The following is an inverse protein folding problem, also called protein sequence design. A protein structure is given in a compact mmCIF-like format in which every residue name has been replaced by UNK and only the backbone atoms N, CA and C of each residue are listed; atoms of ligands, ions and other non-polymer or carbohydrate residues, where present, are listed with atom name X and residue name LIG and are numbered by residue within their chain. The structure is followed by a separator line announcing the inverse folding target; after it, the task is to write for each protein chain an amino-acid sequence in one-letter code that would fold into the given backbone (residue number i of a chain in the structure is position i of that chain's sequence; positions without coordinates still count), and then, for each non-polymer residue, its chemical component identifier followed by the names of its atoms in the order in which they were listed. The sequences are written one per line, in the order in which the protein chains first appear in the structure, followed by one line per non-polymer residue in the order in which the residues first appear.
data_IF_638091215032
#
_entry.id   IF_638091215032
#
_cell.length_a   1.000
_cell.length_b   1.000
_cell.length_c   1.000
_cell.angle_alpha   90.00
_cell.angle_beta   90.00
_cell.angle_gamma   90.00
#
_symmetry.space_group_name_H-M   'P 1'
#
loop_
_entity.id
_entity.type
_entity.pdbx_description
1 polymer ?
#
# COMPACT_ATOMS: atom_id res chain seq x y z
N UNK A 1 11.87 21.38 53.61
CA UNK A 1 11.10 20.05 52.66
C UNK A 1 10.93 20.56 50.81
N UNK A 2 10.10 22.00 51.08
CA UNK A 2 9.29 22.51 49.76
C UNK A 2 10.66 23.12 49.00
N UNK A 3 11.36 22.97 49.26
CA UNK A 3 13.38 23.81 48.23
C UNK A 3 13.26 22.45 47.39
N UNK A 4 13.47 21.18 48.04
CA UNK A 4 13.56 20.07 47.02
C UNK A 4 12.56 19.78 45.60
N UNK A 5 11.42 20.19 46.50
CA UNK A 5 10.11 19.82 45.58
C UNK A 5 10.27 20.39 43.74
N UNK A 6 10.34 21.74 44.02
CA UNK A 6 10.52 22.31 42.99
C UNK A 6 11.33 22.42 42.09
N UNK A 7 12.57 21.64 42.21
CA UNK A 7 13.59 20.51 41.47
C UNK A 7 12.86 19.39 40.41
N UNK A 8 12.27 18.29 41.56
CA UNK A 8 11.88 17.64 41.33
C UNK A 8 10.83 17.36 40.50
N UNK A 9 10.01 18.44 40.01
CA UNK A 9 8.94 18.79 38.77
C UNK A 9 9.89 18.58 37.27
N UNK A 10 11.07 19.72 37.22
CA UNK A 10 11.53 19.56 35.99
C UNK A 10 12.41 18.22 35.62
N UNK A 11 12.97 17.72 36.82
CA UNK A 11 13.86 16.23 36.88
C UNK A 11 12.82 15.44 36.33
N UNK A 12 11.85 15.42 36.59
CA UNK A 12 10.66 14.24 36.12
C UNK A 12 10.20 14.64 34.42
N UNK A 13 10.46 15.91 34.40
CA UNK A 13 9.87 15.78 32.83
C UNK A 13 10.96 15.77 31.75
N UNK A 14 12.18 15.59 32.32
CA UNK A 14 13.44 15.31 31.07
C UNK A 14 13.25 13.90 30.95
N UNK A 15 13.00 13.24 31.03
CA UNK A 15 12.66 11.40 30.92
C UNK A 15 11.19 11.65 29.89
N UNK A 16 10.31 11.49 30.22
CA UNK A 16 9.23 12.28 29.55
C UNK A 16 9.09 13.15 28.09
N UNK A 17 10.06 14.20 28.41
CA UNK A 17 10.37 14.51 27.13
C UNK A 17 11.15 14.16 26.27
N UNK A 18 12.25 13.05 26.85
CA UNK A 18 13.17 12.41 26.22
C UNK A 18 12.08 11.13 25.45
N UNK A 19 11.67 10.40 25.66
CA UNK A 19 10.41 9.40 25.47
C UNK A 19 9.51 10.37 24.05
N UNK A 20 9.29 11.29 24.53
CA UNK A 20 8.29 11.57 23.45
C UNK A 20 9.25 11.91 21.80
N UNK A 21 10.47 12.84 22.41
CA UNK A 21 11.43 13.00 21.59
C UNK A 21 11.78 11.84 20.51
N UNK A 22 12.02 10.57 21.95
CA UNK A 22 12.39 9.52 20.79
C UNK A 22 11.44 8.41 20.05
N UNK A 23 10.00 8.87 20.75
CA UNK A 23 8.36 8.33 19.56
C UNK A 23 8.69 9.10 18.84
N UNK A 24 9.26 10.52 18.20
CA UNK A 24 9.02 11.04 16.93
C UNK A 24 10.19 10.69 16.40
N UNK A 25 11.16 10.32 16.44
CA UNK A 25 12.16 9.59 15.70
C UNK A 25 11.48 8.02 14.79
N UNK A 26 10.83 7.64 15.58
CA UNK A 26 10.13 6.02 15.05
C UNK A 26 9.21 6.56 14.45
N UNK A 27 9.48 5.81 12.81
CA UNK A 27 8.53 5.91 11.78
C UNK A 27 7.40 5.05 11.90
N UNK A 28 6.32 5.50 12.06
CA UNK A 28 4.74 4.94 12.40
C UNK A 28 4.61 4.27 11.10
N UNK A 29 5.35 4.76 9.34
CA UNK A 29 4.81 3.32 8.75
C UNK A 29 5.90 2.39 8.48
N UNK A 30 6.66 1.89 9.28
CA UNK A 30 7.10 0.82 9.59
C UNK A 30 6.55 -0.03 10.39
N UNK A 31 5.93 -0.33 10.18
CA UNK A 31 4.87 -1.46 10.61
C UNK A 31 5.63 -2.93 9.83
N UNK A 32 5.90 -3.61 10.64
CA UNK A 32 6.39 -4.84 10.19
C UNK A 32 5.08 -5.98 9.88
N UNK A 33 4.99 -6.15 8.59
CA UNK A 33 3.51 -6.98 8.51
C UNK A 33 4.48 -8.42 8.49
N UNK A 34 3.72 -9.34 9.05
CA UNK A 34 4.18 -10.96 9.15
C UNK A 34 3.62 -11.29 7.66
N UNK A 35 2.99 -10.94 6.80
CA UNK A 35 2.73 -11.40 5.33
C UNK A 35 4.43 -11.40 4.62
N UNK A 36 5.19 -10.78 4.91
CA UNK A 36 6.36 -10.82 3.97
C UNK A 36 6.96 -12.37 4.46
N UNK A 37 7.41 -12.57 2.69
CA UNK A 37 7.73 -13.69 2.17
C UNK A 37 6.40 -15.09 2.45
N UNK A 38 5.38 -14.74 2.80
CA UNK A 38 4.22 -15.34 3.05
C UNK A 38 3.94 -15.71 1.32
N UNK A 39 2.91 -16.87 0.78
CA UNK A 39 2.18 -16.28 -0.19
C UNK A 39 1.69 -15.26 0.22
N UNK A 40 0.94 -14.64 -1.19
CA UNK A 40 -0.11 -13.57 -1.56
C UNK A 40 -1.26 -14.15 -1.25
N UNK A 41 -2.35 -13.71 -0.71
CA UNK A 41 -3.98 -14.53 -0.54
C UNK A 41 -4.16 -14.34 -1.67
N UNK A 42 -4.95 -15.48 -2.28
CA UNK A 42 -5.87 -15.54 -3.82
C UNK A 42 -7.20 -14.44 -3.92
N UNK A 43 -7.48 -14.08 -4.71
CA UNK A 43 -8.60 -13.38 -4.76
C UNK A 43 -9.21 -13.36 -5.99
N UNK A 44 -10.39 -12.85 -6.33
CA UNK A 44 -10.89 -12.65 -7.93
C UNK A 44 -12.20 -12.07 -7.22
N UNK A 45 -11.97 -10.60 -8.22
CA UNK A 45 -12.77 -9.82 -8.15
C UNK A 45 -13.33 -8.98 -9.09
N UNK A 46 -14.56 -8.44 -9.71
CA UNK A 46 -14.73 -8.07 -11.12
C UNK A 46 -14.06 -6.51 -11.16
N UNK A 47 -13.74 -6.55 -12.54
CA UNK A 47 -13.37 -5.00 -12.63
C UNK A 47 -14.26 -3.85 -12.87
N UNK A 48 -13.85 -2.73 -12.67
CA UNK A 48 -14.97 -1.64 -13.02
C UNK A 48 -15.32 -1.35 -14.51
N UNK A 49 -14.38 -2.20 -15.96
CA UNK A 49 -14.18 -2.44 -17.01
C UNK A 49 -15.38 -3.81 -17.10
N UNK A 50 -15.86 -4.24 -16.09
CA UNK A 50 -16.90 -5.78 -16.44
C UNK A 50 -15.50 -7.10 -16.46
N UNK A 51 -14.32 -6.82 -16.68
CA UNK A 51 -13.27 -8.35 -16.68
C UNK A 51 -13.24 -8.75 -15.41
N UNK A 52 -13.24 -10.23 -14.91
CA UNK A 52 -12.93 -10.78 -14.17
C UNK A 52 -10.92 -9.92 -13.61
N UNK A 53 -10.23 -9.90 -12.21
CA UNK A 53 -9.48 -9.39 -12.10
C UNK A 53 -9.16 -10.74 -10.81
N UNK A 54 -7.87 -11.68 -11.00
CA UNK A 54 -7.71 -12.99 -10.46
C UNK A 54 -6.12 -12.72 -10.40
N UNK A 55 -6.08 -12.52 -9.12
CA UNK A 55 -4.01 -12.97 -8.94
C UNK A 55 -3.53 -14.31 -9.23
N UNK A 56 -4.11 -15.38 -9.55
CA UNK A 56 -3.71 -16.45 -9.87
C UNK A 56 -4.00 -16.26 -11.37
N UNK A 57 -4.07 -15.36 -12.14
CA UNK A 57 -4.51 -15.09 -13.78
C UNK A 57 -2.68 -14.42 -13.73
N UNK A 58 -2.16 -13.99 -13.16
CA UNK A 58 -0.68 -13.31 -13.06
C UNK A 58 0.31 -14.01 -13.03
N UNK A 59 0.36 -15.34 -12.23
CA UNK A 59 1.31 -16.23 -11.84
C UNK A 59 2.49 -16.06 -12.93
N UNK A 60 3.97 -16.16 -12.20
CA UNK A 60 4.94 -15.82 -13.15
C UNK A 60 5.40 -14.15 -13.78
N UNK A 61 4.04 -13.44 -13.00
CA UNK A 61 4.91 -11.65 -13.19
C UNK A 61 5.31 -11.42 -12.06
N UNK A 62 5.51 -10.31 -12.50
CA UNK A 62 5.87 -9.29 -10.62
C UNK A 62 4.07 -8.57 -10.50
N UNK A 63 3.74 -8.82 -9.67
CA UNK A 63 2.45 -8.00 -9.17
C UNK A 63 2.33 -7.14 -7.94
N UNK A 64 1.97 -6.00 -8.55
CA UNK A 64 1.66 -4.61 -7.88
C UNK A 64 -0.04 -4.34 -7.09
N UNK A 65 -0.27 -4.88 -6.40
CA UNK A 65 -1.66 -4.78 -5.40
C UNK A 65 -1.55 -3.46 -4.62
N UNK A 66 -2.32 -2.50 -4.99
CA UNK A 66 -2.26 -1.21 -4.59
C UNK A 66 -3.83 -1.39 -3.88
N UNK A 67 -4.20 -1.00 -2.80
CA UNK A 67 -5.68 -0.81 -1.85
C UNK A 67 -5.66 0.80 -2.05
N UNK A 68 -6.54 1.37 -2.24
CA UNK A 68 -7.06 2.31 -2.45
C UNK A 68 -8.89 2.96 -2.18
N UNK A 69 -9.15 4.31 -2.41
CA UNK A 69 -10.61 4.26 -1.88
C UNK A 69 -10.84 5.60 -2.59
N UNK A 70 -11.59 5.91 -3.32
CA UNK A 70 -11.85 7.39 -3.79
C UNK A 70 -11.90 9.11 -2.67
N UNK A 71 -12.68 8.64 -1.17
CA UNK A 71 -12.46 9.54 -0.40
C UNK A 71 -11.10 9.42 0.55
N UNK A 72 -9.82 8.65 0.20
CA UNK A 72 -8.42 8.94 0.67
C UNK A 72 -7.95 9.81 0.15
N UNK A 73 -7.78 11.39 0.99
CA UNK A 73 -7.55 12.59 -0.04
C UNK A 73 -6.63 13.20 1.17
N UNK A 74 -5.52 13.43 1.42
CA UNK A 74 -4.79 13.58 -0.16
C UNK A 74 -4.11 12.56 -0.79
N UNK A 75 -3.86 11.07 0.16
CA UNK A 75 -2.78 10.05 -0.01
C UNK A 75 -3.02 9.54 -1.55
N UNK A 76 -4.41 9.02 -1.63
CA UNK A 76 -4.45 8.11 -3.02
C UNK A 76 -4.73 9.09 -4.25
N UNK A 77 -4.70 10.57 -3.88
CA UNK A 77 -5.13 11.34 -5.15
C UNK A 77 -3.66 11.79 -5.41
N UNK A 78 -2.12 11.63 -4.52
CA UNK A 78 -1.48 11.71 -4.77
C UNK A 78 -0.32 10.58 -5.62
N UNK A 79 -0.37 9.59 -4.63
CA UNK A 79 -0.51 8.34 -5.62
C UNK A 79 -0.98 7.78 -6.95
N UNK A 80 -2.47 8.09 -7.39
CA UNK A 80 -2.50 7.78 -8.36
C UNK A 80 -2.14 7.96 -9.98
N UNK A 81 -1.44 9.20 -9.94
CA UNK A 81 -0.67 9.36 -11.25
C UNK A 81 0.50 8.25 -11.11
N UNK A 82 1.11 8.61 -10.27
CA UNK A 82 2.14 7.95 -10.18
C UNK A 82 2.31 6.30 -10.53
N UNK A 83 1.31 5.66 -9.70
CA UNK A 83 1.02 4.25 -10.20
C UNK A 83 0.79 4.17 -12.00
N UNK A 84 -0.24 4.53 -12.49
CA UNK A 84 -0.73 4.97 -13.80
C UNK A 84 0.57 4.99 -14.81
N UNK A 85 1.20 6.18 -14.59
CA UNK A 85 2.61 6.16 -14.81
C UNK A 85 3.47 5.39 -15.01
N UNK A 86 4.14 4.71 -13.61
CA UNK A 86 4.86 3.52 -13.31
C UNK A 86 4.01 2.03 -14.62
N UNK A 87 2.80 2.22 -13.83
CA UNK A 87 2.19 0.81 -15.13
C UNK A 87 2.22 0.94 -16.59
N UNK A 88 2.05 2.45 -16.81
CA UNK A 88 3.11 2.42 -18.92
C UNK A 88 4.00 1.85 -19.04
N UNK A 89 4.48 2.29 -17.92
CA UNK A 89 6.91 2.04 -18.03
C UNK A 89 6.88 0.36 -18.00
N UNK A 90 5.64 -0.27 -17.23
CA UNK A 90 6.38 -1.20 -17.04
C UNK A 90 5.50 -2.49 -16.88
N UNK A 91 4.14 -2.21 -17.66
CA UNK A 91 3.38 -3.21 -18.48
C UNK A 91 3.62 -4.00 -19.27
N UNK A 92 4.97 -3.77 -20.37
CA UNK A 92 5.31 -5.45 -21.36
C UNK A 92 6.59 -5.60 -20.77
N UNK A 93 6.88 -5.56 -19.31
CA UNK A 93 8.09 -6.14 -19.04
C UNK A 93 8.06 -6.98 -17.86
N UNK A 94 6.73 -8.28 -18.07
CA UNK A 94 5.81 -9.08 -16.96
C UNK A 94 5.74 -7.96 -15.90
N UNK A 95 4.89 -7.12 -15.33
CA UNK A 95 4.81 -6.29 -14.32
C UNK A 95 3.16 -6.35 -14.28
N UNK A 96 2.28 -6.06 -13.44
CA UNK A 96 1.16 -6.18 -13.56
C UNK A 96 0.98 -5.35 -12.12
N UNK A 97 -0.23 -4.17 -12.58
CA UNK A 97 -0.64 -3.84 -11.49
C UNK A 97 -2.15 -3.50 -11.29
N UNK A 98 -2.31 -4.00 -10.28
CA UNK A 98 -3.80 -3.67 -9.58
C UNK A 98 -4.64 -3.09 -8.99
N UNK A 99 -5.74 -2.39 -8.88
CA UNK A 99 -6.29 -1.67 -7.84
C UNK A 99 -7.36 -2.35 -7.11
N UNK A 100 -7.00 -2.56 -5.86
CA UNK A 100 -8.19 -3.28 -4.98
C UNK A 100 -8.69 -2.20 -4.42
N UNK A 101 -10.04 -1.35 -4.71
CA UNK A 101 -11.05 -0.32 -4.32
C UNK A 101 -12.12 -1.15 -3.05
N UNK A 102 -11.62 0.02 -2.01
CA UNK A 102 -12.22 -0.86 -0.75
C UNK A 102 -13.00 -0.12 0.14
N UNK A 103 -14.01 -0.19 0.39
CA UNK A 103 -15.39 0.90 0.99
C UNK A 103 -15.93 1.77 0.46
N UNK A 104 -16.12 2.27 -0.80
CA UNK A 104 -16.49 3.47 -1.66
C UNK A 104 -17.54 2.83 -2.01
N UNK A 105 -18.06 4.16 -2.88
CA UNK A 105 -19.01 4.02 -3.66
C UNK A 105 -18.44 3.51 -5.25
N UNK A 106 -19.56 2.73 -5.87
CA UNK A 106 -18.70 2.29 -7.16
C UNK A 106 -19.07 3.46 -8.29
N UNK A 107 -19.77 4.49 -8.21
CA UNK A 107 -19.80 5.99 -8.65
C UNK A 107 -18.59 6.88 -8.52
N UNK A 108 -18.12 6.86 -7.20
CA UNK A 108 -17.67 7.91 -6.80
C UNK A 108 -15.60 7.33 -7.50
N UNK A 109 -15.43 6.02 -7.05
CA UNK A 109 -14.27 4.93 -7.62
C UNK A 109 -14.38 5.17 -9.09
N UNK A 110 -15.50 4.91 -10.10
CA UNK A 110 -15.22 5.35 -11.35
C UNK A 110 -15.20 6.47 -11.89
N UNK A 111 -15.37 7.74 -11.06
CA UNK A 111 -15.17 8.87 -11.37
C UNK A 111 -13.85 9.21 -10.97
N UNK A 112 -13.31 8.68 -9.40
CA UNK A 112 -11.61 8.25 -9.99
C UNK A 112 -10.76 8.02 -10.33
N UNK A 113 -11.38 6.80 -10.90
CA UNK A 113 -10.27 6.27 -12.23
C UNK A 113 -10.46 6.56 -13.25
N UNK A 114 -11.26 7.96 -13.77
CA UNK A 114 -11.44 8.53 -14.81
C UNK A 114 -10.79 9.57 -14.59
N UNK A 115 -10.73 11.10 -13.81
CA UNK A 115 -9.99 11.81 -13.19
C UNK A 115 -8.59 11.56 -13.43
N UNK A 116 -7.80 10.15 -12.76
CA UNK A 116 -6.70 9.95 -13.04
C UNK A 116 -6.24 9.34 -14.65
N UNK A 117 -7.09 9.18 -15.15
CA UNK A 117 -7.34 8.14 -16.14
C UNK A 117 -6.34 6.66 -16.12
N UNK A 118 -6.63 5.76 -14.82
CA UNK A 118 -6.44 4.98 -14.62
C UNK A 118 -6.37 3.73 -15.65
N UNK A 119 -5.40 3.11 -16.26
CA UNK A 119 -6.16 2.32 -17.40
C UNK A 119 -5.65 1.08 -16.88
N UNK A 120 -4.80 0.52 -15.65
CA UNK A 120 -4.72 -0.63 -14.88
C UNK A 120 -5.67 -1.08 -14.90
N UNK A 121 -5.96 -3.05 -14.00
CA UNK A 121 -7.60 -3.06 -13.90
C UNK A 121 -7.50 -2.79 -11.99
N UNK A 122 -8.62 -2.15 -12.11
CA UNK A 122 -9.65 -1.69 -10.34
C UNK A 122 -10.70 -2.56 -10.48
N UNK A 123 -10.89 -2.98 -9.50
CA UNK A 123 -12.00 -3.41 -8.54
C UNK A 123 -12.05 -3.21 -7.09
N UNK A 124 -13.51 -3.47 -7.25
CA UNK A 124 -14.10 -2.98 -5.87
C UNK A 124 -14.11 -4.56 -4.47
N UNK A 125 -13.61 -4.12 -3.27
CA UNK A 125 -13.91 -5.05 -2.48
C UNK A 125 -14.99 -5.10 -1.75
N UNK A 126 -15.59 -4.93 -2.47
CA UNK A 126 -17.26 -4.74 -2.05
C UNK A 126 -17.29 -5.96 -0.58
N UNK A 127 -17.08 -6.69 -0.24
CA UNK A 127 -17.33 -7.72 0.54
C UNK A 127 -16.06 -7.19 1.98
N UNK A 128 -14.88 -6.68 1.84
CA UNK A 128 -13.77 -6.66 2.45
C UNK A 128 -13.20 -7.62 3.00
N UNK A 129 -12.75 -8.54 1.77
CA UNK A 129 -12.08 -9.94 1.98
C UNK A 129 -10.98 -9.98 1.82
N UNK A 130 -10.96 -9.29 0.79
CA UNK A 130 -9.59 -9.36 0.21
C UNK A 130 -8.42 -8.09 0.77
N UNK A 131 -9.56 -6.91 1.65
CA UNK A 131 -8.26 -6.24 2.57
C UNK A 131 -7.89 -6.43 3.93
N UNK A 132 -8.95 -7.73 4.02
CA UNK A 132 -8.90 -8.64 5.83
C UNK A 132 -7.87 -9.50 5.72
N UNK A 133 -7.46 -10.13 4.17
CA UNK A 133 -6.62 -11.17 4.00
C UNK A 133 -5.18 -10.54 3.86
N UNK A 134 -5.13 -9.30 3.68
CA UNK A 134 -3.86 -8.88 3.25
C UNK A 134 -3.48 -7.99 4.36
N UNK A 135 -4.78 -7.90 5.55
CA UNK A 135 -3.97 -6.90 6.09
C UNK A 135 -3.86 -5.72 6.49
N UNK A 136 -4.90 -4.71 6.13
CA UNK A 136 -5.14 -3.69 5.35
C UNK A 136 -5.72 -2.98 6.35
N UNK A 137 -5.09 -1.86 7.07
CA UNK A 137 -5.48 -1.56 8.08
C UNK A 137 -5.80 0.06 7.72
N UNK A 138 -5.26 0.86 6.46
CA UNK A 138 -5.78 2.15 6.08
C UNK A 138 -5.47 2.10 4.42
N UNK A 139 -6.07 3.16 3.95
CA UNK A 139 -5.41 3.56 2.26
C UNK A 139 -4.29 4.71 2.28
N UNK A 140 -4.12 4.74 0.98
CA UNK A 140 -3.14 3.51 0.35
C UNK A 140 -2.34 2.98 0.83
N UNK A 141 -2.17 1.68 0.48
CA UNK A 141 -0.99 0.69 1.01
C UNK A 141 -1.08 -0.23 -0.35
N UNK A 142 0.10 -0.38 -0.44
CA UNK A 142 0.90 -1.58 -1.90
C UNK A 142 1.49 -2.73 -1.10
N UNK A 143 1.19 -3.82 -2.19
CA UNK A 143 1.69 -4.50 -1.87
C UNK A 143 2.54 -5.32 -3.28
N UNK A 144 4.01 -5.75 -2.99
CA UNK A 144 5.05 -5.95 -3.90
C UNK A 144 5.00 -7.54 -3.98
N UNK A 145 4.80 -8.62 -5.18
CA UNK A 145 4.26 -9.60 -5.17
C UNK A 145 5.21 -9.92 -6.46
N UNK A 146 6.45 -11.16 -5.62
CA UNK A 146 7.14 -11.87 -6.70
C UNK A 146 6.12 -12.75 -7.61
N UNK A 147 7.32 -13.28 -9.15
CA UNK A 147 6.98 -14.24 -9.99
C UNK A 147 6.14 -15.52 -8.98
N UNK A 148 6.66 -16.34 -8.03
CA UNK A 148 6.39 -17.22 -6.94
C UNK A 148 5.15 -16.67 -6.33
N UNK A 149 4.64 -15.42 -6.23
CA UNK A 149 3.22 -15.42 -5.76
C UNK A 149 3.29 -15.17 -3.95
N UNK A 150 5.10 -14.93 -3.95
CA UNK A 150 4.94 -14.31 -2.13
C UNK A 150 5.11 -12.56 -2.22
N UNK A 151 4.66 -12.17 -1.33
CA UNK A 151 4.70 -10.58 -0.60
C UNK A 151 6.58 -10.65 -0.41
N UNK A 152 6.56 -9.58 -0.88
CA UNK A 152 8.41 -9.38 -0.84
C UNK A 152 8.32 -8.27 -0.47
N UNK A 153 7.18 -6.86 -0.28
CA UNK A 153 7.45 -5.61 0.24
C UNK A 153 5.54 -5.14 0.54
N UNK A 154 6.03 -4.40 1.71
CA UNK A 154 4.68 -3.86 1.43
C UNK A 154 5.24 -1.90 1.98
N UNK A 155 4.42 -1.46 1.32
CA UNK A 155 4.20 0.08 1.44
C UNK A 155 2.84 0.91 1.84
N UNK A 156 3.08 1.71 3.24
CA UNK A 156 2.17 2.31 3.78
C UNK A 156 2.15 3.37 3.46
N UNK A 157 0.39 4.13 2.92
CA UNK A 157 1.02 5.89 2.20
C UNK A 157 1.44 5.80 1.02
N UNK A 158 1.45 6.68 0.35
CA UNK A 158 1.11 7.28 -1.11
C UNK A 158 2.68 6.83 -1.21
N UNK A 159 3.20 5.76 -2.45
CA UNK A 159 3.85 5.30 -3.10
C UNK A 159 4.47 6.45 -4.07
N UNK A 160 6.02 6.97 -3.76
CA UNK A 160 6.82 7.60 -4.30
C UNK A 160 7.20 6.32 -6.10
N UNK A 161 7.36 7.18 -6.75
CA UNK A 161 8.02 6.49 -8.53
C UNK A 161 9.14 5.98 -7.84
N UNK A 162 10.34 6.68 -6.94
CA UNK A 162 11.54 5.88 -6.56
C UNK A 162 11.46 4.62 -5.72
N UNK A 163 10.19 4.64 -5.23
CA UNK A 163 9.92 3.49 -3.93
C UNK A 163 9.43 2.05 -5.38
N UNK A 164 8.22 2.46 -5.78
CA UNK A 164 7.54 1.44 -7.11
C UNK A 164 8.70 1.12 -7.62
N UNK A 165 9.47 1.98 -8.04
CA UNK A 165 11.00 1.44 -9.32
C UNK A 165 11.42 0.33 -8.44
N UNK A 166 12.45 0.68 -7.64
CA UNK A 166 13.26 0.17 -6.41
C UNK A 166 12.79 -1.17 -6.21
N UNK A 167 11.35 -1.63 -6.12
CA UNK A 167 10.80 -2.67 -5.02
C UNK A 167 10.51 -3.51 -7.05
N UNK A 168 9.94 -2.84 -7.69
CA UNK A 168 9.61 -3.26 -8.82
C UNK A 168 11.06 -3.90 -9.96
N UNK A 169 11.84 -3.17 -9.79
CA UNK A 169 12.79 -3.62 -10.61
C UNK A 169 14.03 -4.84 -9.99
N UNK A 170 13.65 -4.52 -8.08
CA UNK A 170 14.63 -5.89 -7.65
C UNK A 170 13.89 -6.82 -7.97
N UNK A 171 12.26 -6.57 -8.05
CA UNK A 171 11.93 -8.41 -8.13
C UNK A 171 11.86 -8.80 -9.34
N UNK A 172 12.13 -8.54 -10.73
CA UNK A 172 12.31 -8.46 -11.97
C UNK A 172 13.83 -8.97 -11.86
N UNK A 173 15.01 -8.27 -10.92
CA UNK A 173 16.18 -8.92 -10.86
C UNK A 173 16.17 -10.35 -10.39
N UNK A 174 15.44 -10.60 -9.37
CA UNK A 174 15.50 -12.10 -8.72
C UNK A 174 14.80 -12.98 -9.64
N UNK A 175 16.27 -14.07 -10.25
CA UNK A 175 16.37 -14.98 -10.84
C UNK A 175 14.92 -15.98 -10.13
N UNK A 176 14.02 -17.03 -10.58
CA UNK A 176 13.40 -17.90 -10.90
C UNK A 176 14.16 -18.75 -10.00
#
# INVERSE_FOLDING_TARGET
MRRYLRWLIPAAALPVLGLLAYGFRVNPRDIPTPLIDRPAAAFALTSYAGEPVSLDAYRGRVVVVNFWASWCHPACYEEAPVLERNWRAYRDRDVVVLGVDIQDRAEAAQKFIADFSLTFPNALDAAGRVSVDYGVYGVPETFFIDRRGRIRAKHVGAVTDEAFRHQVDRLLAERQ
#
